data_IF_899313805099
#
_entry.id   IF_899313805099
#
_cell.length_a   1.000
_cell.length_b   1.000
_cell.length_c   1.000
_cell.angle_alpha   90.00
_cell.angle_beta   90.00
_cell.angle_gamma   90.00
#
_symmetry.space_group_name_H-M   'P 1'
#
loop_
_entity.id
_entity.type
_entity.pdbx_description
1 polymer ?
#
# COMPACT_ATOMS: atom_id res chain seq x y z
N UNK A 1 -23.66 8.67 38.61
CA UNK A 1 -21.66 7.18 39.06
C UNK A 1 -21.00 8.32 38.15
N UNK A 2 -20.09 8.13 37.87
CA UNK A 2 -18.97 8.26 36.87
C UNK A 2 -18.96 6.71 36.13
N UNK A 3 -19.36 7.20 34.56
CA UNK A 3 -19.00 6.54 34.10
C UNK A 3 -18.00 5.34 33.92
N UNK A 4 -18.34 4.21 34.14
CA UNK A 4 -17.05 3.24 33.64
C UNK A 4 -16.15 3.41 32.53
N UNK A 5 -14.59 3.17 32.80
CA UNK A 5 -13.70 3.56 31.93
C UNK A 5 -14.05 2.48 30.61
N UNK A 6 -14.30 1.39 30.55
CA UNK A 6 -15.06 0.46 29.85
C UNK A 6 -16.27 0.91 28.64
N UNK A 7 -16.74 2.08 28.74
CA UNK A 7 -17.91 2.42 28.23
C UNK A 7 -17.03 3.60 27.22
N UNK A 8 -15.74 3.34 27.22
CA UNK A 8 -15.09 4.61 26.10
C UNK A 8 -15.30 3.42 24.96
N UNK A 9 -16.20 3.43 24.22
CA UNK A 9 -16.55 2.63 23.06
C UNK A 9 -15.77 3.67 22.07
N UNK A 10 -14.37 3.83 21.71
CA UNK A 10 -13.88 4.49 20.50
C UNK A 10 -12.98 3.04 19.66
N UNK A 11 -12.93 2.92 18.60
CA UNK A 11 -11.91 1.82 18.56
C UNK A 11 -11.60 2.27 16.85
N UNK A 12 -10.82 3.25 16.87
CA UNK A 12 -9.60 3.10 15.55
C UNK A 12 -9.04 2.71 14.47
N UNK A 13 -8.15 1.95 15.88
CA UNK A 13 -7.87 1.50 16.85
C UNK A 13 -7.18 2.32 17.85
N UNK A 14 -7.47 2.60 19.15
CA UNK A 14 -7.04 3.57 19.80
C UNK A 14 -5.51 4.33 19.74
N UNK A 15 -5.32 5.61 19.57
CA UNK A 15 -4.25 6.39 19.26
C UNK A 15 -3.61 7.04 18.20
N UNK A 16 -4.60 7.55 17.13
CA UNK A 16 -4.22 8.47 16.28
C UNK A 16 -5.23 9.29 16.06
N UNK A 17 -6.59 9.58 16.64
CA UNK A 17 -7.77 9.83 15.63
C UNK A 17 -7.69 10.40 14.72
N UNK A 18 -7.69 11.77 14.09
CA UNK A 18 -8.12 12.15 12.64
C UNK A 18 -6.77 12.25 12.15
N UNK A 19 -5.79 11.91 12.09
CA UNK A 19 -4.43 11.36 11.32
C UNK A 19 -4.45 10.17 10.83
N UNK A 20 -4.99 8.97 12.27
CA UNK A 20 -5.91 7.48 11.23
C UNK A 20 -6.86 7.84 9.81
N UNK A 21 -7.58 8.42 10.42
CA UNK A 21 -9.29 8.74 9.17
C UNK A 21 -8.25 9.01 7.81
N UNK A 22 -7.28 10.37 8.08
CA UNK A 22 -6.80 10.99 6.69
C UNK A 22 -5.47 10.10 5.96
N UNK A 23 -4.93 9.43 7.07
CA UNK A 23 -3.88 8.33 6.37
C UNK A 23 -4.67 6.90 5.55
N UNK A 24 -5.82 6.92 6.48
CA UNK A 24 -6.89 5.68 5.87
C UNK A 24 -7.48 6.17 4.38
N UNK A 25 -8.02 7.47 4.02
CA UNK A 25 -8.43 7.94 3.47
C UNK A 25 -7.31 8.26 2.17
N UNK A 26 -6.36 8.49 2.58
CA UNK A 26 -5.15 8.57 1.49
C UNK A 26 -4.79 7.15 0.91
N UNK A 27 -4.87 6.34 1.59
CA UNK A 27 -4.41 4.76 1.14
C UNK A 27 -5.31 4.23 0.03
N UNK A 28 -6.45 4.35 0.44
CA UNK A 28 -7.33 3.86 -0.25
C UNK A 28 -7.58 5.05 -1.61
N UNK A 29 -7.41 6.12 -1.60
CA UNK A 29 -7.39 6.71 -2.42
C UNK A 29 -6.50 6.81 -3.69
N UNK A 30 -5.17 6.34 -2.90
CA UNK A 30 -4.05 5.88 -3.72
C UNK A 30 -3.97 4.85 -4.56
N UNK A 31 -4.44 3.64 -3.67
CA UNK A 31 -4.80 2.44 -4.59
C UNK A 31 -6.02 2.61 -5.45
N UNK A 32 -7.37 3.26 -5.16
CA UNK A 32 -8.15 3.95 -6.59
C UNK A 32 -7.01 4.23 -7.59
N UNK A 33 -6.61 5.14 -7.66
CA UNK A 33 -5.95 5.58 -8.79
C UNK A 33 -4.82 4.36 -9.30
N UNK A 34 -4.35 4.14 -8.48
CA UNK A 34 -3.34 2.56 -9.09
C UNK A 34 -4.06 2.07 -9.90
N UNK A 35 -5.10 1.26 -9.44
CA UNK A 35 -6.63 0.26 -10.28
C UNK A 35 -6.67 0.86 -11.95
N UNK A 36 -7.21 2.47 -11.91
CA UNK A 36 -7.45 3.08 -12.67
C UNK A 36 -6.68 2.94 -13.61
N UNK A 37 -5.24 3.87 -12.92
CA UNK A 37 -4.18 3.59 -14.55
C UNK A 37 -3.79 2.46 -14.91
N UNK A 38 -3.71 1.07 -14.17
CA UNK A 38 -3.59 0.10 -14.86
C UNK A 38 -4.74 -0.16 -15.79
N UNK A 39 -5.65 -0.46 -15.03
CA UNK A 39 -7.19 -0.76 -16.38
C UNK A 39 -7.45 0.15 -17.44
N UNK A 40 -7.01 1.32 -17.73
CA UNK A 40 -6.78 2.26 -18.40
C UNK A 40 -5.69 2.12 -19.57
N UNK A 41 -5.09 1.28 -19.24
CA UNK A 41 -3.88 0.49 -19.99
C UNK A 41 -4.59 -0.22 -21.67
N UNK A 42 -5.63 -0.70 -20.98
CA UNK A 42 -6.47 -1.84 -21.70
C UNK A 42 -5.57 -3.32 -21.97
N UNK A 43 -4.35 -3.09 -21.36
CA UNK A 43 -3.41 -4.35 -21.48
C UNK A 43 -3.28 -5.40 -20.33
N UNK A 44 -3.77 -4.46 -19.06
CA UNK A 44 -3.85 -4.82 -17.87
C UNK A 44 -4.44 -5.07 -17.24
N UNK A 45 -5.47 -5.60 -15.68
CA UNK A 45 -6.50 -5.77 -14.85
C UNK A 45 -5.96 -5.71 -13.87
N UNK A 46 -5.82 -4.40 -12.85
CA UNK A 46 -6.02 -5.01 -11.73
C UNK A 46 -7.27 -4.77 -10.44
N UNK A 47 -7.09 -5.30 -9.07
CA UNK A 47 -8.27 -5.54 -8.26
C UNK A 47 -7.42 -5.45 -7.23
N UNK A 48 -8.08 -5.00 -5.98
CA UNK A 48 -8.07 -5.03 -4.36
C UNK A 48 -8.29 -6.40 -3.91
N UNK A 49 -7.52 -7.05 -3.41
CA UNK A 49 -6.71 -8.25 -2.44
C UNK A 49 -6.79 -8.21 -1.28
N UNK A 50 -5.88 -6.85 -0.98
CA UNK A 50 -5.46 -6.55 0.62
C UNK A 50 -6.70 -6.03 1.50
N UNK A 51 -6.71 -5.73 2.54
CA UNK A 51 -7.70 -5.23 3.76
C UNK A 51 -7.83 -3.37 3.59
N UNK A 52 -7.33 -3.01 2.59
CA UNK A 52 -7.58 -1.68 2.52
C UNK A 52 -8.52 -1.26 1.53
N UNK A 53 -8.11 -1.58 0.14
CA UNK A 53 -9.11 -1.55 -0.89
C UNK A 53 -10.60 -1.57 -0.99
N UNK A 54 -11.42 -2.25 0.60
CA UNK A 54 -12.40 -2.67 0.14
C UNK A 54 -13.12 -2.16 1.63
N UNK A 55 -12.52 -1.09 2.33
CA UNK A 55 -13.04 -0.67 3.50
C UNK A 55 -14.47 0.51 3.67
N UNK A 56 -14.87 0.69 4.25
CA UNK A 56 -16.34 1.47 4.05
C UNK A 56 -15.78 2.97 4.39
N UNK A 57 -16.99 3.69 3.96
CA UNK A 57 -16.37 5.06 4.14
C UNK A 57 -17.75 5.86 4.93
N UNK A 58 -17.25 6.61 5.72
CA UNK A 58 -18.70 7.67 6.54
C UNK A 58 -19.45 7.31 7.82
N UNK A 59 -18.82 5.92 8.55
CA UNK A 59 -19.43 5.54 9.55
C UNK A 59 -19.04 4.93 10.30
N UNK A 60 -18.66 5.04 11.50
CA UNK A 60 -17.44 3.96 12.58
C UNK A 60 -18.09 2.72 12.79
N UNK A 61 -19.33 2.20 12.98
CA UNK A 61 -19.70 1.37 12.74
C UNK A 61 -19.58 0.40 11.69
N UNK A 62 -19.74 0.84 10.44
CA UNK A 62 -19.21 0.14 9.52
C UNK A 62 -17.20 0.01 9.77
N UNK A 63 -16.79 0.79 9.77
CA UNK A 63 -15.44 0.83 10.26
C UNK A 63 -15.34 -0.43 11.26
N UNK A 64 -15.95 -0.54 12.79
CA UNK A 64 -16.22 -1.41 13.50
C UNK A 64 -16.13 -2.89 12.69
N UNK A 65 -17.27 -3.30 12.61
CA UNK A 65 -17.92 -3.90 11.27
C UNK A 65 -16.87 -4.64 10.53
N UNK A 66 -15.96 -3.58 9.84
CA UNK A 66 -14.97 -4.14 8.88
C UNK A 66 -14.22 -4.94 9.64
N UNK A 67 -13.32 -4.31 10.46
CA UNK A 67 -12.24 -4.64 11.29
C UNK A 67 -12.59 -6.15 12.06
N UNK A 68 -13.75 -6.34 12.37
CA UNK A 68 -13.99 -7.55 13.40
C UNK A 68 -13.94 -8.91 12.17
N UNK A 69 -15.08 -8.22 11.13
CA UNK A 69 -14.71 -9.42 10.03
C UNK A 69 -12.91 -10.13 9.77
N UNK A 70 -12.02 -8.93 9.36
CA UNK A 70 -10.93 -9.20 9.17
C UNK A 70 -10.50 -10.05 10.41
N UNK A 71 -10.50 -9.84 11.25
CA UNK A 71 -10.37 -10.31 12.82
C UNK A 71 -10.31 -11.93 12.88
N UNK A 72 -12.22 -12.22 12.21
CA UNK A 72 -12.59 -12.98 12.49
C UNK A 72 -11.82 -14.12 11.11
N UNK A 73 -11.64 -13.57 10.22
CA UNK A 73 -11.17 -13.95 8.89
C UNK A 73 -9.17 -14.76 9.43
N UNK A 74 -8.50 -14.29 10.62
CA UNK A 74 -7.49 -14.78 10.77
C UNK A 74 -6.33 -13.98 10.21
N UNK A 75 -6.78 -13.02 9.74
CA UNK A 75 -5.69 -12.27 8.43
C UNK A 75 -4.81 -11.33 9.33
N UNK A 76 -4.99 -11.20 10.77
CA UNK A 76 -4.47 -10.06 11.85
C UNK A 76 -2.91 -10.98 11.84
N UNK A 77 -2.67 -12.00 11.58
CA UNK A 77 -1.37 -12.65 11.63
C UNK A 77 -0.89 -12.94 10.13
N UNK A 78 -1.06 -12.81 9.37
CA UNK A 78 -0.72 -12.90 7.61
C UNK A 78 -1.22 -11.76 7.04
N UNK A 79 0.42 -11.33 6.31
CA UNK A 79 0.71 -10.01 5.64
C UNK A 79 0.09 -10.86 4.41
N UNK A 80 -0.63 -9.25 3.65
CA UNK A 80 -1.38 -9.72 2.08
C UNK A 80 -0.77 -8.18 1.67
N UNK A 81 -0.39 -8.71 0.23
CA UNK A 81 -0.23 -7.20 -0.74
C UNK A 81 -1.52 -6.79 -1.01
N UNK A 82 -1.86 -5.33 -1.28
CA UNK A 82 -2.93 -4.66 -0.85
C UNK A 82 -3.94 -4.89 -2.82
N UNK A 83 -2.65 -5.00 -3.74
CA UNK A 83 -3.48 -5.35 -5.20
C UNK A 83 -2.91 -6.61 -6.15
N UNK A 84 -3.80 -7.35 -6.60
CA UNK A 84 -3.43 -8.30 -7.81
C UNK A 84 -3.45 -8.18 -9.21
N UNK A 85 -2.59 -7.82 -9.86
CA UNK A 85 -2.63 -7.54 -10.84
C UNK A 85 -2.41 -8.44 -12.39
N UNK A 86 -3.12 -8.54 -13.58
CA UNK A 86 -3.41 -9.43 -14.17
C UNK A 86 -3.00 -9.16 -15.84
N UNK A 87 -2.89 -10.25 -16.50
CA UNK A 87 -2.54 -9.57 -18.01
C UNK A 87 -4.39 -9.48 -18.79
N UNK A 88 -5.40 -8.55 -19.30
CA UNK A 88 -6.06 -9.04 -19.64
C UNK A 88 -6.96 -9.54 -20.37
N UNK A 89 -5.86 -10.17 -20.82
CA UNK A 89 -6.35 -11.48 -21.69
C UNK A 89 -6.99 -12.88 -20.83
N UNK A 90 -6.60 -12.76 -19.59
CA UNK A 90 -7.40 -13.19 -18.18
C UNK A 90 -7.98 -12.61 -17.66
N UNK A 91 -8.48 -11.77 -17.78
CA UNK A 91 -10.03 -10.91 -17.36
C UNK A 91 -10.96 -11.66 -16.94
N UNK A 92 -11.67 -12.38 -18.01
CA UNK A 92 -12.78 -13.29 -17.59
C UNK A 92 -12.64 -14.21 -17.05
N UNK A 93 -11.58 -15.33 -17.26
CA UNK A 93 -11.27 -16.23 -16.33
C UNK A 93 -10.73 -15.43 -15.36
N UNK A 94 -10.73 -14.81 -14.46
CA UNK A 94 -10.39 -13.61 -13.47
C UNK A 94 -11.65 -13.40 -12.78
N UNK A 95 -12.46 -12.83 -13.57
CA UNK A 95 -13.93 -12.18 -13.10
C UNK A 95 -14.73 -14.05 -12.85
N UNK A 96 -14.89 -14.44 -13.00
CA UNK A 96 -15.68 -16.25 -12.94
C UNK A 96 -14.74 -16.20 -11.79
N UNK A 97 -13.22 -16.47 -11.32
CA UNK A 97 -12.28 -17.07 -10.19
C UNK A 97 -13.04 -16.27 -8.53
N UNK A 98 -13.00 -15.04 -9.86
CA UNK A 98 -14.02 -13.82 -8.06
C UNK A 98 -15.22 -13.87 -7.57
N UNK A 99 -16.02 -14.51 -8.40
CA UNK A 99 -17.40 -14.76 -8.47
C UNK A 99 -17.60 -16.03 -7.61
N UNK A 100 -17.32 -16.78 -8.15
CA UNK A 100 -16.66 -18.29 -7.37
C UNK A 100 -15.93 -18.38 -5.84
N UNK A 101 -15.31 -16.94 -5.68
CA UNK A 101 -14.52 -16.59 -4.17
C UNK A 101 -15.93 -15.74 -3.56
N UNK A 102 -16.84 -15.62 -4.24
CA UNK A 102 -18.01 -14.66 -3.51
C UNK A 102 -18.32 -12.64 -3.69
N UNK A 103 -17.02 -12.89 -4.62
CA UNK A 103 -17.33 -11.18 -5.27
C UNK A 103 -16.16 -10.76 -4.63
N UNK A 104 -15.79 -9.77 -5.30
CA UNK A 104 -14.42 -8.59 -5.44
C UNK A 104 -14.10 -8.06 -3.82
N UNK A 105 -15.29 -7.49 -2.99
CA UNK A 105 -15.73 -7.67 -2.03
C UNK A 105 -15.60 -8.50 -0.78
N UNK A 106 -15.19 -9.82 -1.09
CA UNK A 106 -15.15 -10.85 -0.27
C UNK A 106 -13.90 -11.40 -0.03
N UNK A 107 -12.85 -10.89 -1.24
CA UNK A 107 -11.40 -11.39 -1.37
C UNK A 107 -10.31 -10.86 0.12
N UNK A 108 -10.67 -9.71 0.25
CA UNK A 108 -9.98 -9.31 1.93
C UNK A 108 -10.56 -10.34 3.02
N UNK A 109 -11.38 -11.13 2.98
CA UNK A 109 -12.04 -11.94 4.10
C UNK A 109 -11.87 -13.01 3.76
N UNK A 110 -11.62 -13.59 2.89
CA UNK A 110 -10.99 -15.11 2.28
C UNK A 110 -10.07 -15.38 2.98
N UNK A 111 -9.70 -16.12 3.60
CA UNK A 111 -8.18 -16.54 4.73
C UNK A 111 -7.29 -16.77 3.28
N UNK A 112 -6.16 -17.17 3.33
CA UNK A 112 -5.12 -17.64 2.75
C UNK A 112 -4.99 -19.15 2.39
N UNK A 113 -5.73 -20.03 3.07
CA UNK A 113 -5.59 -21.68 3.15
C UNK A 113 -6.67 -21.89 1.97
N UNK A 114 -7.63 -20.58 1.51
CA UNK A 114 -8.82 -21.35 0.68
C UNK A 114 -8.65 -21.62 -0.57
N UNK A 115 -9.17 -22.88 -1.13
CA UNK A 115 -9.07 -22.84 -2.34
C UNK A 115 -9.17 -22.31 -3.26
N UNK A 116 -10.35 -21.28 -3.11
CA UNK A 116 -10.95 -20.05 -4.10
C UNK A 116 -9.86 -19.27 -4.31
N UNK A 117 -9.25 -18.85 -3.27
CA UNK A 117 -8.62 -17.97 -3.37
C UNK A 117 -7.04 -17.91 -4.51
N UNK A 118 -6.95 -19.76 -3.85
CA UNK A 118 -5.91 -20.39 -4.90
C UNK A 118 -6.06 -20.57 -6.92
N UNK A 119 -7.01 -20.04 -6.82
CA UNK A 119 -8.02 -19.92 -8.41
C UNK A 119 -7.71 -18.61 -9.15
N UNK A 120 -8.04 -17.57 -7.87
CA UNK A 120 -7.69 -16.02 -8.42
C UNK A 120 -5.71 -16.33 -8.33
N UNK A 121 -5.24 -16.18 -7.56
CA UNK A 121 -3.54 -16.23 -7.35
C UNK A 121 -2.88 -16.49 -8.43
N UNK A 122 -3.22 -18.13 -8.83
CA UNK A 122 -2.76 -18.90 -10.24
C UNK A 122 -2.13 -17.83 -11.23
N UNK A 123 -3.81 -16.88 -11.90
CA UNK A 123 -3.60 -16.07 -13.29
C UNK A 123 -2.54 -14.50 -12.57
N UNK A 124 -2.27 -14.66 -11.41
CA UNK A 124 -1.77 -13.02 -10.87
C UNK A 124 -0.06 -12.97 -11.25
N UNK A 125 0.05 -11.82 -12.14
CA UNK A 125 1.39 -11.72 -12.38
C UNK A 125 2.23 -10.78 -11.96
N UNK A 126 1.35 -10.44 -10.76
CA UNK A 126 2.57 -9.40 -9.96
C UNK A 126 1.45 -9.68 -8.52
N UNK A 127 1.75 -9.36 -7.55
CA UNK A 127 1.16 -8.20 -6.52
C UNK A 127 1.86 -6.99 -6.33
N UNK A 128 0.61 -6.08 -5.26
CA UNK A 128 1.55 -4.62 -5.08
C UNK A 128 1.57 -4.71 -3.89
N UNK A 129 2.28 -4.28 -3.02
CA UNK A 129 2.25 -3.57 -1.49
C UNK A 129 2.04 -2.36 -1.90
N UNK A 130 0.67 -0.85 -1.35
CA UNK A 130 0.64 0.65 -1.70
C UNK A 130 1.21 1.05 -0.82
N UNK A 131 1.62 1.89 -1.40
CA UNK A 131 2.57 2.98 0.06
C UNK A 131 1.97 4.23 -0.98
N UNK A 132 1.87 5.14 -0.08
CA UNK A 132 1.65 6.79 -0.33
C UNK A 132 2.51 7.69 0.61
N UNK A 133 2.35 8.75 0.08
CA UNK A 133 2.43 10.42 0.54
C UNK A 133 2.06 11.60 -0.04
N UNK A 134 1.62 12.11 1.32
CA UNK A 134 1.33 13.45 1.09
C UNK A 134 2.23 14.71 0.41
N UNK A 135 3.55 13.86 -0.06
CA UNK A 135 4.50 14.94 -0.88
C UNK A 135 4.25 15.12 -2.66
N UNK A 136 4.59 16.24 -3.09
CA UNK A 136 5.04 16.47 -4.33
C UNK A 136 6.63 16.17 -4.52
N UNK A 137 6.74 15.00 -5.21
CA UNK A 137 7.97 14.49 -5.65
C UNK A 137 8.56 15.26 -6.26
N UNK A 138 8.35 16.20 -7.43
CA UNK A 138 9.10 17.37 -8.31
C UNK A 138 9.07 18.69 -7.54
N UNK A 139 8.59 18.84 -6.09
CA UNK A 139 8.99 19.82 -5.06
C UNK A 139 10.07 19.46 -4.20
N UNK A 140 10.49 18.24 -3.93
CA UNK A 140 11.22 17.47 -3.18
C UNK A 140 12.54 18.06 -3.04
N UNK A 141 12.85 19.05 -2.08
CA UNK A 141 14.76 19.69 -2.39
C UNK A 141 15.83 18.67 -3.15
N UNK A 142 15.97 17.30 -2.40
CA UNK A 142 16.57 16.74 -3.34
C UNK A 142 16.19 15.81 -4.50
N UNK A 143 14.96 16.15 -5.25
CA UNK A 143 14.67 15.47 -5.92
C UNK A 143 15.44 14.84 -7.20
N UNK A 144 16.51 15.90 -7.90
CA UNK A 144 17.00 16.28 -9.03
C UNK A 144 18.75 15.49 -8.06
N UNK A 145 19.02 15.64 -7.15
CA UNK A 145 20.29 15.75 -6.60
C UNK A 145 20.89 14.09 -6.88
N UNK A 146 22.11 13.83 -7.85
CA UNK A 146 22.74 12.41 -8.50
C UNK A 146 23.63 11.62 -7.00
N UNK A 147 23.51 10.47 -7.18
CA UNK A 147 23.68 10.03 -6.11
C UNK A 147 25.29 9.77 -6.31
N UNK A 148 26.27 10.06 -4.88
CA UNK A 148 27.60 9.84 -4.70
C UNK A 148 27.98 8.90 -3.64
N UNK A 149 29.48 8.86 -3.54
CA UNK A 149 30.00 7.90 -3.04
C UNK A 149 29.63 8.37 -1.20
N UNK A 150 28.92 7.89 -0.11
CA UNK A 150 29.00 8.32 1.34
C UNK A 150 29.44 7.04 2.48
N UNK A 151 30.42 8.22 2.78
CA UNK A 151 30.89 7.34 4.10
C UNK A 151 29.89 6.84 4.40
N UNK A 152 29.08 6.96 5.44
CA UNK A 152 27.70 6.43 5.83
C UNK A 152 27.76 4.79 5.75
N UNK A 153 27.06 5.00 4.27
CA UNK A 153 26.87 3.85 3.49
C UNK A 153 28.37 2.80 2.81
N UNK A 154 30.05 2.93 3.75
CA UNK A 154 31.04 2.37 3.90
C UNK A 154 31.48 2.59 2.26
N UNK A 155 31.02 3.95 1.39
CA UNK A 155 31.72 4.24 0.22
C UNK A 155 30.61 4.33 -1.09
N UNK A 156 28.82 3.33 -0.66
CA UNK A 156 28.39 3.02 -1.57
C UNK A 156 27.60 4.59 -2.01
N UNK A 157 27.03 4.53 -3.12
CA UNK A 157 26.58 5.40 -3.51
C UNK A 157 25.16 6.03 -2.97
N UNK A 158 25.00 6.73 -2.83
CA UNK A 158 23.61 7.56 -1.86
C UNK A 158 23.43 9.00 -1.72
N UNK A 159 22.83 9.76 -1.21
CA UNK A 159 22.79 11.22 -0.68
C UNK A 159 23.43 11.23 0.63
N UNK A 160 23.27 12.75 1.27
CA UNK A 160 23.43 13.43 2.62
C UNK A 160 22.41 12.62 3.82
N UNK A 161 22.69 12.56 4.81
CA UNK A 161 22.02 11.94 6.00
C UNK A 161 20.46 13.37 6.13
N UNK A 162 19.55 13.09 5.91
CA UNK A 162 18.07 13.65 5.67
C UNK A 162 18.05 14.42 4.46
N UNK A 163 17.89 14.27 3.35
CA UNK A 163 17.95 14.41 2.24
C UNK A 163 16.52 14.13 2.00
N UNK A 164 15.92 14.90 1.48
CA UNK A 164 14.67 15.27 1.09
C UNK A 164 14.23 15.06 -0.31
N UNK A 165 14.05 13.48 -0.92
CA UNK A 165 13.54 12.99 -2.43
C UNK A 165 12.80 11.55 -2.16
N UNK A 166 12.03 11.58 -3.05
CA UNK A 166 11.18 10.45 -3.58
C UNK A 166 11.55 9.39 -3.19
N UNK A 167 10.80 8.31 -2.18
CA UNK A 167 11.70 7.12 -1.79
C UNK A 167 10.15 5.87 -2.24
N UNK A 168 10.99 4.88 -1.88
CA UNK A 168 9.63 3.90 -1.91
C UNK A 168 10.24 3.28 -0.77
N UNK A 169 9.24 3.06 0.14
CA UNK A 169 9.18 2.98 1.78
C UNK A 169 8.82 1.22 1.60
N UNK A 170 9.65 0.57 2.88
CA UNK A 170 9.12 -0.13 3.72
C UNK A 170 9.44 -0.53 4.72
N UNK A 171 8.68 -1.38 5.81
CA UNK A 171 8.28 -1.59 6.84
C UNK A 171 9.22 -3.04 7.67
N UNK A 172 9.96 -2.74 8.28
CA UNK A 172 10.67 -4.17 8.97
C UNK A 172 9.79 -5.23 9.16
N UNK A 173 8.61 -4.71 9.67
CA UNK A 173 7.97 -6.03 10.14
C UNK A 173 6.93 -6.22 8.74
N UNK A 174 6.93 -6.06 7.53
CA UNK A 174 6.22 -6.19 6.36
C UNK A 174 7.21 -7.49 5.65
N UNK A 175 8.55 -7.04 5.74
CA UNK A 175 9.73 -7.98 4.75
C UNK A 175 9.47 -8.86 4.88
N UNK A 176 9.96 -9.75 6.20
CA UNK A 176 9.97 -11.28 5.90
C UNK A 176 8.49 -12.28 5.80
N UNK A 177 7.33 -11.51 6.40
CA UNK A 177 5.74 -11.88 5.89
C UNK A 177 5.85 -11.92 4.80
N UNK A 178 6.04 -10.70 4.05
CA UNK A 178 6.12 -10.18 2.27
C UNK A 178 6.99 -11.36 1.73
N UNK A 179 8.25 -11.58 2.39
CA UNK A 179 9.29 -12.56 1.29
C UNK A 179 8.54 -13.94 1.05
N UNK A 180 8.11 -14.56 2.53
CA UNK A 180 7.05 -15.75 2.72
C UNK A 180 6.01 -15.82 1.62
N UNK A 181 5.23 -14.85 1.66
CA UNK A 181 4.23 -15.28 0.92
C UNK A 181 4.54 -14.91 -0.74
N UNK A 182 5.31 -14.17 -1.46
CA UNK A 182 5.79 -14.18 -2.31
C UNK A 182 6.86 -15.56 -2.77
N UNK A 183 7.38 -16.87 -1.51
CA UNK A 183 7.99 -17.49 -2.18
C UNK A 183 6.78 -18.56 -1.97
N UNK A 184 5.76 -18.51 -1.46
CA UNK A 184 4.83 -19.27 -1.14
C UNK A 184 3.65 -19.67 -2.33
N UNK A 185 3.25 -18.02 -2.62
CA UNK A 185 2.40 -18.20 -4.00
C UNK A 185 3.40 -18.16 -5.07
N UNK A 186 4.22 -17.82 -5.19
CA UNK A 186 5.62 -17.61 -6.85
C UNK A 186 4.97 -15.93 -6.93
N UNK A 187 4.13 -15.54 -6.77
CA UNK A 187 3.86 -14.12 -7.27
C UNK A 187 4.49 -13.12 -6.70
N UNK A 188 5.30 -12.44 -7.72
CA UNK A 188 5.96 -11.27 -7.58
C UNK A 188 5.36 -10.07 -6.80
N UNK A 189 6.22 -9.71 -5.82
CA UNK A 189 5.32 -8.19 -4.82
C UNK A 189 6.10 -7.43 -5.86
N UNK A 190 5.40 -6.15 -5.64
CA UNK A 190 6.36 -5.00 -6.04
C UNK A 190 5.53 -4.09 -5.03
N UNK A 191 6.58 -3.07 -4.49
CA UNK A 191 6.28 -1.68 -3.59
C UNK A 191 6.21 -0.79 -4.49
N UNK A 192 4.56 0.06 -4.74
CA UNK A 192 4.51 1.01 -5.54
C UNK A 192 4.12 2.15 -4.71
N UNK A 193 4.90 3.07 -4.68
CA UNK A 193 4.79 4.29 -4.17
C UNK A 193 4.49 5.27 -4.85
N UNK A 194 3.24 6.21 -4.40
CA UNK A 194 2.26 7.29 -4.86
C UNK A 194 2.52 8.48 -4.30
N UNK A 195 3.33 9.38 -4.74
CA UNK A 195 3.20 10.89 -4.03
C UNK A 195 1.69 11.73 -4.99
N UNK A 196 1.97 12.94 -4.84
CA UNK A 196 0.53 13.81 -5.61
C UNK A 196 1.00 13.94 -6.98
N UNK A 197 2.28 14.00 -7.42
CA UNK A 197 2.09 14.00 -9.00
C UNK A 197 2.97 13.04 -9.17
N UNK A 198 3.82 12.00 -8.87
CA UNK A 198 4.77 11.01 -9.41
C UNK A 198 4.44 9.80 -9.01
N UNK A 199 4.35 8.59 -9.41
CA UNK A 199 4.71 7.54 -8.79
C UNK A 199 5.94 6.49 -9.37
N UNK A 200 6.23 5.90 -8.66
CA UNK A 200 7.54 4.72 -8.37
C UNK A 200 7.36 3.87 -7.97
N UNK A 201 7.63 2.45 -8.62
CA UNK A 201 8.05 0.97 -8.36
C UNK A 201 9.27 0.32 -8.14
N UNK A 202 9.28 -0.73 -7.54
CA UNK A 202 10.42 -1.33 -6.91
C UNK A 202 9.97 -2.86 -6.51
N UNK A 203 11.00 -3.81 -7.13
CA UNK A 203 10.46 -5.05 -6.92
C UNK A 203 10.78 -5.47 -5.39
N UNK A 204 9.92 -6.67 -4.66
CA UNK A 204 10.89 -6.48 -3.51
C UNK A 204 12.05 -7.59 -3.24
N UNK A 205 12.33 -8.13 -4.28
CA UNK A 205 13.58 -8.54 -4.18
C UNK A 205 14.42 -7.54 -4.61
N UNK A 206 14.44 -6.58 -5.51
CA UNK A 206 15.45 -5.57 -5.54
C UNK A 206 15.16 -4.72 -4.09
N UNK A 207 14.41 -4.54 -3.47
CA UNK A 207 14.40 -3.93 -2.54
C UNK A 207 15.33 -4.29 -1.21
N UNK A 208 14.65 -5.78 -0.91
CA UNK A 208 15.64 -7.03 -0.60
C UNK A 208 17.13 -6.76 -0.62
N UNK A 209 17.60 -6.61 -2.17
CA UNK A 209 19.08 -6.72 -2.16
C UNK A 209 19.80 -5.47 -1.98
N UNK A 210 18.79 -3.98 -2.31
CA UNK A 210 19.37 -2.90 -1.47
C UNK A 210 19.87 -2.84 -0.19
N UNK A 211 18.90 -3.62 0.54
CA UNK A 211 19.12 -3.52 2.25
C UNK A 211 20.47 -4.87 2.07
N UNK A 212 20.32 -5.61 1.59
CA UNK A 212 21.67 -6.48 1.54
C UNK A 212 22.76 -6.01 1.35
N UNK A 213 23.33 -5.54 0.20
CA UNK A 213 23.99 -4.66 0.03
C UNK A 213 24.53 -3.32 0.62
N UNK A 214 23.99 -3.04 2.13
CA UNK A 214 23.63 -1.57 2.64
C UNK A 214 23.59 -0.37 1.41
N UNK A 215 22.97 -0.40 0.66
CA UNK A 215 22.51 0.86 0.23
C UNK A 215 21.32 1.27 0.48
N UNK A 216 21.03 1.19 1.14
CA UNK A 216 19.75 1.49 2.30
C UNK A 216 20.22 0.81 3.57
N UNK A 217 19.84 2.13 4.41
CA UNK A 217 20.10 1.96 5.94
C UNK A 217 18.48 2.13 6.30
N UNK A 218 18.53 1.27 7.69
CA UNK A 218 16.88 1.43 8.47
C UNK A 218 16.68 2.78 8.90
N UNK A 219 15.98 3.30 9.42
CA UNK A 219 15.32 4.74 10.19
C UNK A 219 14.14 3.66 10.88
N UNK A 220 14.83 4.42 12.53
CA UNK A 220 13.88 4.00 13.74
C UNK A 220 13.06 5.14 13.50
N UNK A 221 11.44 4.70 13.49
CA UNK A 221 10.44 5.89 13.98
C UNK A 221 9.32 5.78 14.95
N UNK A 222 9.94 6.69 16.00
CA UNK A 222 9.42 6.15 17.08
C UNK A 222 8.18 7.33 17.23
N UNK A 223 6.85 6.08 17.42
CA UNK A 223 5.42 7.12 17.48
C UNK A 223 5.01 7.08 19.07
N UNK A 224 4.52 8.68 19.55
CA UNK A 224 4.58 8.14 20.59
C UNK A 224 2.43 9.02 20.15
N UNK A 225 1.93 8.03 20.86
CA UNK A 225 0.43 7.73 20.71
C UNK A 225 -0.09 8.51 22.26
N UNK A 226 -1.12 9.33 21.99
CA UNK A 226 -1.94 10.19 22.78
C UNK A 226 -1.81 10.41 24.05
N UNK A 227 -2.36 8.06 24.52
CA UNK A 227 -2.65 7.65 25.69
C UNK A 227 -0.56 6.92 26.42
N UNK A 228 0.00 7.31 25.57
CA UNK A 228 1.51 7.40 26.41
C UNK A 228 2.25 6.06 25.79
N UNK A 229 1.50 5.32 25.21
CA UNK A 229 2.10 3.85 24.26
C UNK A 229 3.17 4.50 23.31
N UNK A 230 4.06 4.42 23.68
CA UNK A 230 5.29 4.71 22.38
C UNK A 230 5.27 3.21 21.73
N UNK A 231 5.34 3.29 20.28
CA UNK A 231 5.96 2.35 19.50
C UNK A 231 7.16 2.79 18.39
N UNK A 232 7.67 1.91 18.51
CA UNK A 232 9.21 2.43 17.03
C UNK A 232 8.62 1.02 16.09
N UNK A 233 8.40 1.95 14.84
CA UNK A 233 8.84 0.89 13.54
C UNK A 233 9.96 1.31 12.78
N UNK A 234 10.91 0.12 12.09
CA UNK A 234 11.91 0.87 11.58
C UNK A 234 11.34 0.60 9.94
N UNK A 235 11.70 1.24 9.25
CA UNK A 235 11.68 1.49 7.62
C UNK A 235 12.96 2.05 6.91
N UNK A 236 12.60 1.18 5.82
CA UNK A 236 13.74 1.44 4.59
C UNK A 236 13.45 2.68 3.77
N UNK A 237 13.94 3.50 3.54
CA UNK A 237 14.08 4.81 2.12
C UNK A 237 14.54 4.03 1.10
N UNK A 238 14.52 3.48 0.19
CA UNK A 238 14.70 3.56 -1.36
C UNK A 238 14.65 4.51 -2.02
N UNK A 239 16.04 5.03 -2.44
CA UNK A 239 15.80 6.13 -3.20
C UNK A 239 15.05 6.14 -4.67
N UNK A 240 14.16 6.73 -5.34
CA UNK A 240 13.60 6.48 -6.24
C UNK A 240 14.57 6.30 -7.39
N UNK A 241 15.55 7.07 -7.57
CA UNK A 241 17.03 6.34 -8.18
C UNK A 241 17.47 4.74 -8.35
N UNK A 242 16.77 4.03 -7.66
CA UNK A 242 16.31 2.97 -7.59
C UNK A 242 15.39 2.24 -8.12
N UNK A 243 14.34 2.33 -8.32
CA UNK A 243 13.05 2.40 -8.90
C UNK A 243 12.58 2.79 -10.39
N UNK A 244 12.05 1.95 -10.60
CA UNK A 244 10.99 2.75 -12.35
C UNK A 244 10.21 3.63 -12.08
N UNK A 245 10.46 4.72 -12.75
CA UNK A 245 9.22 5.48 -12.60
C UNK A 245 7.49 4.43 -13.28
N UNK A 246 7.01 4.62 -11.83
CA UNK A 246 5.66 3.75 -12.56
C UNK A 246 4.38 4.99 -13.39
N UNK A 247 4.66 5.96 -12.71
CA UNK A 247 3.60 6.72 -13.68
C UNK A 247 3.46 8.18 -13.32
N UNK A 248 2.86 9.38 -13.68
CA UNK A 248 2.78 10.51 -13.15
C UNK A 248 1.48 10.79 -13.44
N UNK A 249 0.94 12.15 -12.26
CA UNK A 249 -0.64 12.82 -12.31
C UNK A 249 -0.84 13.53 -13.31
N UNK A 250 -1.82 13.05 -14.13
CA UNK A 250 -2.45 13.86 -15.25
C UNK A 250 -3.32 14.93 -14.72
N UNK A 251 -3.90 14.38 -13.59
CA UNK A 251 -5.61 15.18 -12.86
C UNK A 251 -4.88 15.34 -11.22
N UNK A 252 -5.04 16.41 -10.74
CA UNK A 252 -4.89 16.73 -9.00
C UNK A 252 -6.23 16.31 -8.55
N UNK A 253 -6.01 15.27 -7.19
CA UNK A 253 -7.45 15.33 -6.47
C UNK A 253 -7.89 16.48 -5.95
N UNK A 254 -8.84 15.71 -5.22
CA UNK A 254 -10.01 17.25 -4.58
C UNK A 254 -9.29 16.63 -2.95
N UNK A 255 -9.00 17.64 -2.43
CA UNK A 255 -8.95 17.46 -1.08
C UNK A 255 -10.42 18.11 -0.24
N UNK A 256 -10.79 17.21 0.29
CA UNK A 256 -12.45 17.98 1.52
C UNK A 256 -12.29 17.93 2.45
N UNK A 257 -12.64 18.19 3.30
CA UNK A 257 -13.09 18.86 4.97
C UNK A 257 -14.25 17.39 4.81
N UNK A 258 -13.84 16.40 5.80
CA UNK A 258 -14.78 15.28 6.58
C UNK A 258 -15.43 15.24 8.00
N UNK A 259 -15.44 14.91 8.40
CA UNK A 259 -15.49 14.16 9.81
C UNK A 259 -16.45 13.05 10.18
N UNK A 260 -16.14 12.51 11.32
CA UNK A 260 -17.22 11.26 12.23
C UNK A 260 -17.30 11.80 13.81
N UNK A 261 -18.56 11.84 13.37
CA UNK A 261 -18.88 11.75 15.15
C UNK A 261 -19.22 10.52 16.12
N UNK A 262 -18.55 10.47 17.11
CA UNK A 262 -19.05 9.02 18.00
C UNK A 262 -20.38 9.36 18.50
N UNK A 263 -20.39 7.86 19.41
CA UNK A 263 -21.59 8.05 20.07
C UNK A 263 -21.83 8.95 21.33
N UNK A 264 -20.74 9.37 21.74
CA UNK A 264 -20.87 10.81 22.52
C UNK A 264 -21.04 12.01 22.21
N UNK A 265 -20.55 11.90 21.24
CA UNK A 265 -20.89 13.80 20.17
C UNK A 265 -19.34 14.40 19.80
N UNK A 266 -18.57 13.40 19.82
CA UNK A 266 -17.24 14.10 19.97
C UNK A 266 -16.86 13.59 18.44
N UNK A 267 -16.21 14.82 18.07
CA UNK A 267 -16.35 15.48 16.54
C UNK A 267 -14.52 15.22 16.17
N UNK A 268 -14.80 13.95 15.35
CA UNK A 268 -13.13 13.70 14.72
C UNK A 268 -13.06 14.53 13.27
N UNK A 269 -12.59 15.45 12.71
CA UNK A 269 -12.33 16.52 11.54
C UNK A 269 -11.58 15.15 10.97
N UNK A 270 -11.23 15.26 9.83
CA UNK A 270 -10.38 14.71 8.90
C UNK A 270 -10.39 15.50 7.37
N UNK A 271 -9.24 14.79 6.43
CA UNK A 271 -9.75 15.52 4.84
C UNK A 271 -9.71 13.62 4.71
N UNK A 272 -10.73 13.87 3.10
CA UNK A 272 -11.02 12.70 2.11
C UNK A 272 -10.47 13.58 1.20
N UNK A 273 -9.92 12.66 0.12
CA UNK A 273 -9.30 12.66 -1.34
C UNK A 273 -10.32 11.94 -2.04
N UNK A 274 -10.56 12.45 -3.38
CA UNK A 274 -11.23 11.85 -4.81
C UNK A 274 -10.89 12.71 -5.95
N UNK A 275 -11.15 12.14 -6.81
CA UNK A 275 -11.08 12.25 -8.07
C UNK A 275 -9.19 12.20 -8.40
N UNK A 276 -8.53 13.30 -9.69
CA UNK A 276 -7.15 12.80 -9.87
C UNK A 276 -6.63 11.44 -10.68
N UNK A 277 -5.98 11.59 -11.45
CA UNK A 277 -6.07 10.60 -12.31
C UNK A 277 -4.20 10.20 -12.39
N UNK A 278 -3.34 9.05 -12.51
CA UNK A 278 -1.93 8.78 -13.07
C UNK A 278 -2.26 8.07 -14.15
N UNK A 279 -1.14 8.30 -14.92
CA UNK A 279 -0.74 7.24 -16.37
C UNK A 279 0.26 6.46 -16.19
N UNK A 280 0.33 5.60 -16.35
CA UNK A 280 1.36 4.51 -15.91
C UNK A 280 2.36 5.36 -17.15
N UNK A 281 3.42 5.08 -16.97
CA UNK A 281 4.71 4.69 -17.76
C UNK A 281 5.24 3.76 -18.93
N UNK A 282 5.79 4.19 -20.11
CA UNK A 282 6.57 3.46 -20.83
C UNK A 282 7.26 2.41 -19.87
N UNK A 283 8.23 2.87 -19.08
CA UNK A 283 8.82 2.16 -18.07
C UNK A 283 8.22 1.03 -17.59
N UNK A 284 7.18 1.44 -16.72
CA UNK A 284 6.38 1.04 -16.37
C UNK A 284 5.40 -0.46 -17.19
N UNK A 285 4.71 0.09 -18.02
CA UNK A 285 4.38 -1.27 -19.37
C UNK A 285 5.74 -2.00 -18.96
N UNK A 286 6.93 -1.80 -19.52
CA UNK A 286 7.80 -2.66 -20.00
C UNK A 286 8.26 -3.73 -19.14
N UNK A 287 7.96 -3.56 -17.90
CA UNK A 287 8.69 -4.23 -17.01
C UNK A 287 7.52 -5.15 -16.79
N UNK A 288 5.76 -4.83 -16.75
CA UNK A 288 4.81 -5.74 -16.39
C UNK A 288 4.64 -6.66 -17.78
N UNK A 289 5.00 -5.75 -19.40
CA UNK A 289 5.20 -6.71 -20.34
C UNK A 289 5.78 -7.71 -20.20
N UNK A 290 7.59 -7.43 -19.83
CA UNK A 290 8.55 -8.37 -19.78
C UNK A 290 8.56 -9.49 -18.53
N UNK A 291 7.51 -9.64 -17.60
CA UNK A 291 7.54 -10.19 -16.60
C UNK A 291 7.10 -11.76 -16.98
N UNK A 292 7.14 -12.57 -16.88
CA UNK A 292 7.18 -14.29 -17.82
C UNK A 292 5.25 -14.33 -17.57
N UNK A 293 4.78 -15.01 -18.26
CA UNK A 293 3.71 -15.22 -18.38
C UNK A 293 3.71 -17.09 -17.52
N UNK A 294 2.89 -16.83 -16.70
CA UNK A 294 2.54 -18.20 -15.69
C UNK A 294 2.00 -19.34 -16.37
N UNK A 295 2.89 -20.02 -16.38
CA UNK A 295 2.28 -21.45 -17.30
C UNK A 295 0.92 -21.98 -16.49
N UNK A 296 -0.02 -22.34 -17.65
CA UNK A 296 -1.34 -22.95 -17.14
C UNK A 296 -1.35 -24.39 -16.44
N UNK A 297 -1.05 -24.46 -15.47
CA UNK A 297 -0.71 -25.59 -14.64
C UNK A 297 -2.26 -26.07 -14.13
#
# INVERSE_FOLDING_TARGET
LPLSWFEFRLNPRRLRGSDFLMRWSQGVWSEKRLIEAVNDTGEFLAIPYGPSGTAPTGSVREFELYFERLEAAGLGQTKRPDLLLFRASDKAPVEQAIAEAGGISELPFIAESDKRLAAVLRRALIAVECENSLWRALKMPDYSTPLRPQRRLGGNLGLAKGAVLPTIIIKEEDREPLRQWQAERGVPIHIWHVFFDLAYGLSLDRAEELVAKKLTEPTAQTFQAPGGAITKKVIFKHYYHYAYPLGESVEEPRLSPAFVEDNNGHILPYVTFDGGRLQLSDQALQVLRNLPTRRRN
#
